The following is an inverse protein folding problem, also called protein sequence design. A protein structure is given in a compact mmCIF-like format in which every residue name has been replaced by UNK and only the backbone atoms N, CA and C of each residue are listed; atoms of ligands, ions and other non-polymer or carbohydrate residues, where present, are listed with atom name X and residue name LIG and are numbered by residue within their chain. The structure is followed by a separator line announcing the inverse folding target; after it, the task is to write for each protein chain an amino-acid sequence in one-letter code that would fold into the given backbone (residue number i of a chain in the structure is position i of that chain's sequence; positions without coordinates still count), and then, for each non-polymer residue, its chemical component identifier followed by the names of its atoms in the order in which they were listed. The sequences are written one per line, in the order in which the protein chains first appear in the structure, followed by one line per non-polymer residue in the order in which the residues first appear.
data_IF_459280147178
#
_entry.id   IF_459280147178
#
_cell.length_a   1.000
_cell.length_b   1.000
_cell.length_c   1.000
_cell.angle_alpha   90.00
_cell.angle_beta   90.00
_cell.angle_gamma   90.00
#
_symmetry.space_group_name_H-M   'P 1'
#
loop_
_entity.id
_entity.type
_entity.pdbx_description
1 polymer ?
#
# COMPACT_ATOMS: atom_id res chain seq x y z
N UNK A 1 -2.43 16.63 -30.90
CA UNK A 1 -3.04 15.36 -30.71
C UNK A 1 -3.26 15.87 -29.13
N UNK A 2 -4.70 15.14 -29.03
CA UNK A 2 -5.57 15.13 -27.85
C UNK A 2 -4.79 14.81 -26.37
N UNK A 3 -4.55 15.68 -25.95
CA UNK A 3 -3.77 15.12 -24.64
C UNK A 3 -4.49 13.49 -24.06
N UNK A 4 -3.51 12.52 -23.53
CA UNK A 4 -4.38 11.51 -23.39
C UNK A 4 -5.08 11.83 -21.76
N UNK A 5 -6.18 11.07 -21.26
CA UNK A 5 -7.12 11.29 -19.87
C UNK A 5 -5.14 11.44 -18.60
N UNK A 6 -4.43 10.65 -18.76
CA UNK A 6 -3.28 9.89 -18.07
C UNK A 6 -2.43 11.51 -17.83
N UNK A 7 -2.14 12.02 -18.79
CA UNK A 7 -1.36 13.14 -18.82
C UNK A 7 -1.90 14.06 -18.13
N UNK A 8 -3.46 15.01 -18.28
CA UNK A 8 -4.33 15.65 -17.49
C UNK A 8 -3.99 15.55 -16.15
N UNK A 9 -4.29 14.13 -16.13
CA UNK A 9 -4.22 13.84 -14.22
C UNK A 9 -3.09 13.90 -13.80
N UNK A 10 -1.74 13.53 -14.37
CA UNK A 10 -0.53 13.92 -14.15
C UNK A 10 -0.40 15.58 -13.69
N UNK A 11 -1.09 16.43 -14.37
CA UNK A 11 -0.92 17.70 -14.05
C UNK A 11 -1.88 18.07 -12.74
N UNK A 12 -2.09 17.46 -11.75
CA UNK A 12 -2.80 17.65 -10.95
C UNK A 12 -2.03 18.21 -9.84
N UNK A 13 -2.03 18.84 -8.97
CA UNK A 13 -1.67 18.46 -7.16
C UNK A 13 -1.18 17.57 -6.86
N UNK A 14 -0.12 17.37 -6.26
CA UNK A 14 0.57 15.69 -5.40
C UNK A 14 -0.92 15.58 -4.72
N UNK A 15 -1.56 16.19 -4.18
CA UNK A 15 -2.28 15.90 -2.75
C UNK A 15 -3.83 15.16 -3.82
N UNK A 16 -4.47 16.04 -4.81
CA UNK A 16 -5.16 15.70 -5.80
C UNK A 16 -5.05 14.39 -6.38
N UNK A 17 -3.65 13.90 -6.79
CA UNK A 17 -3.60 12.99 -7.60
C UNK A 17 -3.52 11.61 -6.46
N UNK A 18 -2.91 12.07 -4.72
CA UNK A 18 -3.08 10.80 -4.25
C UNK A 18 -4.70 10.31 -4.26
N UNK A 19 -5.14 12.13 -3.81
CA UNK A 19 -6.63 11.21 -3.99
C UNK A 19 -7.77 11.09 -4.76
N UNK A 20 -7.03 11.03 -5.52
CA UNK A 20 -7.73 10.55 -6.98
C UNK A 20 -6.97 8.75 -7.27
N UNK A 21 -5.84 8.67 -6.91
CA UNK A 21 -5.37 7.54 -6.88
C UNK A 21 -6.21 6.08 -5.73
N UNK A 22 -6.20 6.70 -4.67
CA UNK A 22 -7.30 6.34 -3.46
C UNK A 22 -8.77 6.08 -3.98
N UNK A 23 -9.30 7.22 -4.74
CA UNK A 23 -10.63 7.24 -4.91
C UNK A 23 -11.09 5.74 -6.36
N UNK A 24 -9.93 5.93 -6.99
CA UNK A 24 -10.01 4.67 -7.94
C UNK A 24 -9.63 3.33 -7.70
N UNK A 25 -8.51 3.38 -6.37
CA UNK A 25 -8.13 1.83 -6.13
C UNK A 25 -9.89 1.89 -4.77
N UNK A 26 -9.89 2.32 -4.53
CA UNK A 26 -11.60 2.03 -3.46
C UNK A 26 -12.62 1.63 -4.37
N UNK A 27 -12.46 2.02 -5.44
CA UNK A 27 -13.64 1.64 -6.70
C UNK A 27 -13.23 -0.05 -6.81
N UNK A 28 -12.60 -0.31 -6.92
CA UNK A 28 -12.46 -1.85 -7.06
C UNK A 28 -12.93 -2.78 -6.38
N UNK A 29 -13.58 -3.49 -6.41
CA UNK A 29 -14.60 -5.13 -5.69
C UNK A 29 -13.54 -5.51 -5.02
N UNK A 30 -13.38 -6.30 -3.79
CA UNK A 30 -12.39 -6.87 -2.83
C UNK A 30 -11.28 -8.07 -3.64
N UNK A 31 -12.45 -8.77 -5.06
CA UNK A 31 -11.63 -9.96 -5.55
C UNK A 31 -10.88 -8.80 -6.84
N UNK A 32 -11.17 -8.06 -7.11
CA UNK A 32 -9.98 -6.93 -8.08
C UNK A 32 -9.04 -6.57 -7.15
N UNK A 33 -9.11 -6.22 -6.26
CA UNK A 33 -7.88 -5.66 -5.33
C UNK A 33 -6.89 -7.17 -5.20
N UNK A 34 -7.64 -7.88 -4.77
CA UNK A 34 -7.21 -9.29 -4.28
C UNK A 34 -6.10 -9.66 -5.10
N UNK A 35 -6.85 -9.86 -6.12
CA UNK A 35 -5.52 -10.33 -7.99
C UNK A 35 -4.64 -8.98 -8.02
N UNK A 36 -4.59 -8.01 -7.88
CA UNK A 36 -3.45 -7.13 -7.73
C UNK A 36 -2.04 -7.51 -6.66
N UNK A 37 -2.58 -8.21 -5.85
CA UNK A 37 -1.87 -8.57 -4.65
C UNK A 37 -2.19 -10.02 -4.60
N UNK A 38 -1.76 -10.89 -5.50
CA UNK A 38 -1.48 -12.63 -5.50
C UNK A 38 -0.16 -12.43 -4.89
N UNK A 39 0.57 -12.82 -3.74
CA UNK A 39 1.38 -13.59 -2.72
C UNK A 39 1.86 -14.41 -3.35
N UNK A 40 3.22 -14.54 -3.48
CA UNK A 40 4.47 -15.98 -3.84
C UNK A 40 3.61 -16.86 -2.54
N UNK A 41 3.96 -18.46 -2.49
CA UNK A 41 4.52 -18.99 -1.41
C UNK A 41 5.22 -18.55 -0.55
N UNK A 42 6.67 -18.04 -0.95
CA UNK A 42 7.59 -17.25 0.18
C UNK A 42 7.27 -16.53 0.60
N UNK A 43 6.12 -15.35 0.11
CA UNK A 43 5.88 -14.44 0.73
C UNK A 43 4.72 -14.43 1.73
N UNK A 44 4.12 -15.35 1.24
CA UNK A 44 2.66 -15.67 2.56
C UNK A 44 3.66 -16.73 3.71
N UNK A 45 4.64 -17.34 3.54
CA UNK A 45 5.12 -17.96 4.65
C UNK A 45 6.15 -16.72 5.32
N UNK A 46 6.68 -15.90 5.02
CA UNK A 46 7.74 -14.93 5.69
C UNK A 46 6.66 -14.09 6.46
N UNK A 47 5.18 -13.90 6.09
CA UNK A 47 4.57 -12.77 6.31
C UNK A 47 4.10 -13.87 7.97
N UNK A 48 3.54 -15.02 7.65
CA UNK A 48 3.42 -16.15 8.99
C UNK A 48 4.04 -16.24 9.94
N UNK A 49 5.56 -16.64 9.36
CA UNK A 49 6.56 -16.28 10.45
C UNK A 49 6.57 -15.05 10.96
N UNK A 50 6.57 -13.88 10.56
CA UNK A 50 6.65 -12.86 10.99
C UNK A 50 5.51 -12.03 11.83
N UNK A 51 4.32 -12.81 11.51
CA UNK A 51 2.83 -12.36 12.48
C UNK A 51 3.47 -13.92 13.94
N UNK A 52 3.93 -15.16 13.68
CA UNK A 52 3.68 -16.05 14.82
C UNK A 52 5.18 -15.30 15.33
N UNK A 53 5.76 -14.44 15.14
CA UNK A 53 7.02 -13.92 16.06
C UNK A 53 6.76 -12.91 16.82
N UNK A 54 5.82 -11.94 15.78
CA UNK A 54 5.27 -10.91 16.73
C UNK A 54 4.11 -11.30 17.94
N UNK A 55 3.45 -12.66 17.71
CA UNK A 55 2.45 -12.71 18.66
C UNK A 55 3.40 -13.55 19.94
N UNK A 56 4.11 -13.72 19.68
CA UNK A 56 4.97 -14.55 20.61
C UNK A 56 5.80 -13.42 21.27
N UNK A 57 6.65 -12.15 20.81
CA UNK A 57 6.91 -11.34 21.20
C UNK A 57 6.29 -10.03 20.83
N UNK A 58 5.74 -9.11 21.49
CA UNK A 58 5.12 -7.85 20.46
C UNK A 58 6.63 -6.99 20.13
N UNK A 59 7.33 -7.01 21.45
CA UNK A 59 8.67 -6.54 20.86
C UNK A 59 9.52 -6.42 20.17
N UNK A 60 9.30 -7.48 19.04
CA UNK A 60 9.81 -8.14 17.99
C UNK A 60 9.98 -7.12 16.95
N UNK A 61 8.44 -6.18 17.00
CA UNK A 61 7.94 -5.26 15.70
C UNK A 61 8.60 -3.45 16.02
N UNK A 62 8.41 -3.08 14.88
CA UNK A 62 8.87 -1.72 15.52
C UNK A 62 7.73 -1.10 15.08
N UNK A 63 7.37 -0.58 16.45
CA UNK A 63 6.52 0.35 16.92
C UNK A 63 5.78 1.57 15.20
N UNK A 64 4.32 1.30 15.15
CA UNK A 64 4.58 2.49 13.44
C UNK A 64 4.79 4.14 13.64
N UNK A 65 4.76 4.45 14.66
CA UNK A 65 5.07 5.90 15.47
C UNK A 65 6.28 6.22 15.10
N UNK A 66 7.53 5.17 15.42
CA UNK A 66 8.39 5.33 15.01
C UNK A 66 9.04 5.19 13.57
N UNK A 67 8.53 4.34 12.99
CA UNK A 67 8.49 4.05 11.57
C UNK A 67 8.18 5.39 10.57
N UNK A 68 6.72 5.80 10.94
CA UNK A 68 6.20 7.45 10.29
C UNK A 68 7.15 8.51 11.07
N UNK A 69 8.02 8.64 11.96
CA UNK A 69 8.94 9.73 12.68
C UNK A 69 9.88 9.55 11.80
N UNK A 70 10.40 8.18 11.15
CA UNK A 70 11.61 8.36 10.42
C UNK A 70 11.71 8.67 8.92
N UNK A 71 9.58 8.50 8.36
CA UNK A 71 9.79 8.40 6.73
C UNK A 71 9.34 10.24 6.43
N UNK A 72 9.07 10.63 7.64
CA UNK A 72 8.60 12.39 7.33
C UNK A 72 9.27 13.25 8.27
N UNK A 73 10.52 12.74 9.10
CA UNK A 73 11.49 13.86 9.41
C UNK A 73 12.91 13.72 8.87
#
# INVERSE_FOLDING_TARGET
MPSSPLTELLKLPASDRAELAMALWNSLTDVEREAQFELTDEQRAELDRRWAQHVADPSSAVPWADVRAKLLG
#
